data_IF_253136027730
#
_entry.id   IF_253136027730
#
_cell.length_a   1.000
_cell.length_b   1.000
_cell.length_c   1.000
_cell.angle_alpha   90.00
_cell.angle_beta   90.00
_cell.angle_gamma   90.00
#
_symmetry.space_group_name_H-M   'P 1'
#
loop_
_entity.id
_entity.type
_entity.pdbx_description
1 polymer ?
#
# COMPACT_ATOMS: atom_id res chain seq x y z
N UNK A 1 19.69 -22.91 61.24
CA UNK A 1 20.35 -22.23 60.08
C UNK A 1 19.62 -21.82 58.95
N UNK A 2 18.64 -21.18 59.50
CA UNK A 2 19.87 -19.42 58.10
C UNK A 2 19.80 -19.79 56.87
N UNK A 3 18.74 -18.79 56.25
CA UNK A 3 18.53 -17.73 55.94
C UNK A 3 17.45 -17.17 55.21
N UNK A 4 16.64 -16.08 55.53
CA UNK A 4 15.89 -15.46 54.71
C UNK A 4 15.41 -15.52 53.10
N UNK A 5 14.37 -14.85 52.37
CA UNK A 5 13.94 -13.61 52.28
C UNK A 5 12.68 -13.85 51.36
N UNK A 6 11.37 -13.75 51.92
CA UNK A 6 10.44 -12.06 51.92
C UNK A 6 9.47 -12.50 50.68
N UNK A 7 8.30 -11.66 50.98
CA UNK A 7 7.40 -11.68 50.25
C UNK A 7 7.07 -9.93 49.67
N UNK A 8 6.30 -10.09 48.50
CA UNK A 8 5.66 -8.73 48.25
C UNK A 8 5.18 -8.82 46.89
N UNK A 9 3.46 -9.20 46.73
CA UNK A 9 2.65 -8.18 45.57
C UNK A 9 1.36 -8.88 46.03
N UNK A 10 0.87 -8.08 46.96
CA UNK A 10 -0.51 -7.59 46.47
C UNK A 10 -0.80 -5.95 46.49
N UNK A 11 -1.59 -5.47 45.73
CA UNK A 11 -2.50 -3.94 46.28
C UNK A 11 -1.78 -3.29 45.01
N UNK A 12 -2.50 -2.80 44.18
CA UNK A 12 -2.82 -1.38 43.46
C UNK A 12 -3.88 -1.71 42.45
N UNK A 13 -5.20 -1.63 42.92
CA UNK A 13 -6.37 -1.32 41.94
C UNK A 13 -6.73 -0.18 42.34
N UNK A 14 -6.37 0.85 41.22
CA UNK A 14 -6.62 2.30 41.74
C UNK A 14 -7.68 2.58 39.97
N UNK A 15 -8.91 2.53 40.75
CA UNK A 15 -10.50 3.37 39.92
C UNK A 15 -9.85 4.53 39.55
N UNK A 16 -10.55 4.64 38.07
CA UNK A 16 -10.38 6.36 37.60
C UNK A 16 -11.96 6.85 37.30
N UNK A 17 -12.39 8.17 38.05
CA UNK A 17 -13.70 8.66 37.81
C UNK A 17 -13.78 9.39 36.82
N UNK A 18 -15.36 8.68 35.80
CA UNK A 18 -15.20 9.49 34.85
C UNK A 18 -15.38 10.99 34.95
N UNK A 19 -14.86 11.98 34.54
CA UNK A 19 -15.48 13.60 34.49
C UNK A 19 -14.37 13.96 32.78
N UNK A 20 -15.25 14.60 31.94
CA UNK A 20 -15.44 15.82 31.42
C UNK A 20 -14.29 16.02 30.43
N UNK A 21 -14.92 16.10 29.02
CA UNK A 21 -14.27 16.68 27.81
C UNK A 21 -13.72 17.94 27.97
N UNK A 22 -12.61 18.38 27.82
CA UNK A 22 -12.01 19.86 27.60
C UNK A 22 -10.65 19.67 26.89
N UNK A 23 -10.40 19.38 25.17
CA UNK A 23 -9.21 20.61 24.94
C UNK A 23 -8.15 19.93 25.41
N UNK A 24 -7.69 18.61 24.33
CA UNK A 24 -6.05 18.01 24.33
C UNK A 24 -5.49 19.14 23.17
N UNK A 25 -5.21 19.94 23.95
CA UNK A 25 -3.60 21.18 23.37
C UNK A 25 -2.65 19.99 23.08
N UNK A 26 -1.93 20.40 21.72
CA UNK A 26 -0.79 20.04 20.78
C UNK A 26 0.16 19.81 22.15
N UNK A 27 0.39 18.03 22.21
CA UNK A 27 1.93 17.77 22.38
C UNK A 27 2.70 18.22 21.80
N UNK A 28 4.20 18.63 22.25
CA UNK A 28 5.47 18.85 22.31
C UNK A 28 6.12 18.11 21.11
N UNK A 29 6.49 19.35 20.44
CA UNK A 29 7.07 19.53 19.01
C UNK A 29 8.54 19.09 19.45
N UNK A 30 8.68 17.63 19.64
CA UNK A 30 10.49 17.99 19.80
C UNK A 30 11.18 18.12 18.99
N UNK A 31 12.08 18.41 18.93
CA UNK A 31 13.38 19.01 18.27
C UNK A 31 13.97 17.92 17.46
N UNK A 32 13.31 17.86 15.89
CA UNK A 32 13.92 16.84 14.99
C UNK A 32 14.65 16.68 14.55
N UNK A 33 16.18 15.95 15.55
CA UNK A 33 17.67 16.22 15.04
C UNK A 33 17.83 15.20 14.12
N UNK A 34 18.13 14.66 13.15
CA UNK A 34 18.38 13.30 12.42
C UNK A 34 19.66 12.73 13.45
N UNK A 35 19.80 11.74 13.62
CA UNK A 35 21.11 11.05 13.86
C UNK A 35 22.30 11.11 12.79
N UNK A 36 23.72 10.86 13.76
CA UNK A 36 24.52 11.33 12.74
C UNK A 36 24.70 10.40 11.77
N UNK A 37 25.01 10.59 10.91
CA UNK A 37 25.45 10.15 9.56
C UNK A 37 24.44 9.57 8.60
N UNK A 38 23.43 10.12 8.73
CA UNK A 38 22.50 9.87 8.44
C UNK A 38 22.34 10.50 6.68
N UNK A 39 22.67 11.45 5.94
CA UNK A 39 23.45 12.28 5.22
C UNK A 39 23.67 11.30 4.41
N UNK A 40 25.09 10.44 5.15
CA UNK A 40 25.85 9.15 4.26
C UNK A 40 25.38 7.98 3.86
N UNK A 41 24.42 7.90 4.88
CA UNK A 41 23.21 7.22 4.58
C UNK A 41 22.25 6.78 3.66
N UNK A 42 21.72 8.43 2.98
CA UNK A 42 20.42 8.80 2.36
C UNK A 42 21.42 8.71 1.26
N UNK A 43 22.73 9.29 1.00
CA UNK A 43 23.56 9.11 0.09
C UNK A 43 23.80 7.77 -0.65
N UNK A 44 24.08 6.73 0.63
CA UNK A 44 24.19 5.23 -0.29
C UNK A 44 22.87 4.63 -0.64
N UNK A 45 21.36 5.25 -0.38
CA UNK A 45 20.76 4.77 -0.82
C UNK A 45 20.12 5.41 -2.65
N UNK A 46 20.60 6.73 -2.58
CA UNK A 46 20.69 7.56 -3.89
C UNK A 46 21.05 6.96 -4.41
N UNK A 47 22.82 6.58 -4.43
CA UNK A 47 23.64 5.90 -5.05
C UNK A 47 23.16 4.68 -5.80
N UNK A 48 22.56 3.64 -4.60
CA UNK A 48 22.34 2.38 -5.21
C UNK A 48 20.94 2.62 -5.83
N UNK A 49 20.02 3.26 -5.92
CA UNK A 49 18.91 3.33 -6.62
C UNK A 49 19.05 2.57 -8.12
N UNK A 50 20.47 2.88 -9.18
CA UNK A 50 20.64 2.53 -10.44
C UNK A 50 20.85 0.78 -10.08
N UNK A 51 21.36 0.34 -9.37
CA UNK A 51 22.65 -1.04 -8.94
C UNK A 51 21.10 -2.15 -8.29
N UNK A 52 20.29 -1.49 -7.39
CA UNK A 52 19.26 -2.21 -6.34
C UNK A 52 18.42 -2.83 -7.27
N UNK A 53 17.70 -2.09 -8.61
CA UNK A 53 16.70 -2.06 -8.75
C UNK A 53 16.35 -1.78 -10.55
N UNK A 54 17.43 -2.28 -11.74
CA UNK A 54 16.97 -1.84 -12.69
C UNK A 54 15.75 -2.48 -13.20
N UNK A 55 14.37 -1.50 -13.37
CA UNK A 55 13.57 -2.07 -14.16
C UNK A 55 14.08 -1.93 -15.97
N UNK A 56 14.26 -3.32 -16.08
CA UNK A 56 15.08 -3.56 -17.36
C UNK A 56 15.05 -2.68 -18.44
N UNK A 57 15.41 -2.09 -19.13
CA UNK A 57 15.20 -1.58 -19.98
C UNK A 57 14.42 -2.13 -21.52
N UNK A 58 14.00 -3.29 -21.35
CA UNK A 58 12.87 -4.16 -22.12
C UNK A 58 11.38 -3.76 -21.23
N UNK A 59 11.65 -3.03 -20.36
CA UNK A 59 9.77 -3.24 -19.50
C UNK A 59 9.20 -2.11 -20.41
N UNK A 60 9.52 -0.70 -20.74
CA UNK A 60 8.66 0.03 -21.57
C UNK A 60 9.10 -0.29 -22.91
N UNK A 61 9.87 -1.06 -23.43
CA UNK A 61 9.73 -1.42 -24.95
C UNK A 61 8.47 -2.21 -25.01
N UNK A 62 8.36 -3.16 -24.04
CA UNK A 62 6.65 -4.43 -23.58
C UNK A 62 5.80 -3.84 -23.90
N UNK A 63 5.15 -2.25 -23.20
CA UNK A 63 4.79 -1.55 -23.68
C UNK A 63 4.26 -0.80 -24.82
N UNK A 64 5.47 -0.65 -25.30
CA UNK A 64 5.27 -0.16 -27.05
C UNK A 64 5.15 -0.69 -28.00
N UNK A 65 5.62 -1.99 -27.73
CA UNK A 65 5.26 -3.45 -28.43
C UNK A 65 4.12 -4.17 -28.60
N UNK A 66 3.06 -3.88 -27.57
CA UNK A 66 2.57 -4.29 -27.08
C UNK A 66 1.79 -5.37 -26.98
N UNK A 67 2.74 -5.96 -26.13
CA UNK A 67 3.30 -7.47 -25.59
C UNK A 67 2.56 -7.03 -23.91
N UNK A 68 2.35 -5.95 -23.20
CA UNK A 68 1.87 -5.85 -22.03
C UNK A 68 0.35 -4.56 -22.30
N UNK A 69 -0.22 -4.55 -21.96
CA UNK A 69 -1.64 -3.67 -22.36
C UNK A 69 -1.74 -2.88 -20.57
N UNK A 70 -1.34 -1.01 -21.29
CA UNK A 70 -0.72 -0.09 -20.00
C UNK A 70 -2.97 0.11 -19.11
N UNK A 71 -3.60 -0.40 -20.16
CA UNK A 71 -5.07 -0.18 -19.47
C UNK A 71 -5.21 -1.34 -18.40
N UNK A 72 -4.70 -2.45 -19.26
CA UNK A 72 -4.59 -3.90 -17.83
C UNK A 72 -3.97 -3.36 -16.58
N UNK A 73 -2.36 -2.77 -16.88
CA UNK A 73 -1.86 -2.48 -15.82
C UNK A 73 -2.56 -1.73 -14.58
N UNK A 74 -3.29 -0.05 -15.48
CA UNK A 74 -3.87 0.53 -14.56
C UNK A 74 -5.10 0.41 -14.13
N UNK A 75 -5.65 -0.24 -14.23
CA UNK A 75 -6.94 -1.47 -13.65
C UNK A 75 -6.57 -2.49 -12.44
N UNK A 76 -5.24 -2.88 -12.84
CA UNK A 76 -4.56 -3.65 -11.69
C UNK A 76 -4.15 -3.00 -10.33
N UNK A 77 -3.41 -1.53 -10.75
CA UNK A 77 -3.38 -0.67 -9.98
C UNK A 77 -4.39 -0.03 -9.11
N UNK A 78 -5.00 0.21 -9.38
CA UNK A 78 -6.07 0.59 -9.24
C UNK A 78 -6.92 -0.29 -8.27
N UNK A 79 -7.41 -1.64 -8.82
CA UNK A 79 -7.86 -2.67 -7.71
C UNK A 79 -7.09 -2.57 -6.52
N UNK A 80 -5.88 -2.61 -6.51
CA UNK A 80 -4.70 -2.69 -5.56
C UNK A 80 -4.53 -1.43 -5.08
N UNK A 81 -4.76 -0.24 -5.48
CA UNK A 81 -5.68 1.09 -4.44
C UNK A 81 -6.83 0.96 -3.81
N UNK A 82 -8.12 0.08 -4.41
CA UNK A 82 -8.94 -0.07 -3.64
C UNK A 82 -8.57 -0.88 -1.82
N UNK A 83 -8.22 -2.00 -2.62
CA UNK A 83 -7.91 -2.91 -1.55
C UNK A 83 -7.09 -2.26 -0.50
N UNK A 84 -6.06 -1.26 -0.74
CA UNK A 84 -5.29 -0.89 0.09
C UNK A 84 -6.24 0.15 1.05
N UNK A 85 -7.15 0.66 0.07
CA UNK A 85 -8.12 1.70 0.69
C UNK A 85 -8.98 1.54 1.82
N UNK A 86 -9.13 -0.28 1.62
CA UNK A 86 -10.67 -0.99 2.33
C UNK A 86 -9.72 -1.38 3.73
N UNK A 87 -8.56 -1.64 2.98
CA UNK A 87 -7.95 -2.06 4.98
C UNK A 87 -7.44 -1.19 5.75
N UNK A 88 -7.35 0.06 5.19
CA UNK A 88 -6.36 1.00 5.70
C UNK A 88 -4.96 0.82 5.70
N UNK A 89 -4.49 0.12 4.73
CA UNK A 89 -2.80 -0.46 4.58
C UNK A 89 -2.35 0.96 4.16
N UNK A 90 -1.03 0.67 4.93
CA UNK A 90 -0.08 1.63 4.95
C UNK A 90 0.41 2.21 2.70
N UNK A 91 0.52 3.48 2.73
CA UNK A 91 0.90 3.63 1.22
C UNK A 91 1.89 3.12 0.25
N UNK A 92 2.89 2.51 1.52
CA UNK A 92 3.96 2.01 1.38
C UNK A 92 3.69 0.37 0.62
N UNK A 93 2.82 -0.24 1.29
CA UNK A 93 1.93 -1.64 0.99
C UNK A 93 1.39 -1.72 -0.37
N UNK A 94 0.77 -0.53 -1.13
CA UNK A 94 0.69 -0.56 -2.56
C UNK A 94 1.77 -0.40 -3.36
N UNK A 95 2.56 0.65 -2.68
CA UNK A 95 3.59 1.13 -3.64
C UNK A 95 4.37 -0.29 -3.81
N UNK A 96 4.76 -0.98 -2.70
CA UNK A 96 5.58 -2.00 -2.78
C UNK A 96 5.07 -3.13 -3.92
N UNK A 97 3.69 -3.50 -3.78
CA UNK A 97 2.58 -4.63 -4.42
C UNK A 97 2.67 -4.30 -5.83
N UNK A 98 2.59 -3.04 -6.58
CA UNK A 98 3.00 -2.25 -7.97
C UNK A 98 4.46 -2.38 -8.19
N UNK A 99 5.71 -2.28 -7.36
CA UNK A 99 6.71 -2.52 -7.39
C UNK A 99 7.47 -4.15 -7.98
N UNK A 100 6.66 -4.72 -7.20
CA UNK A 100 7.24 -6.19 -7.52
C UNK A 100 6.08 -6.65 -9.12
N UNK A 101 4.92 -5.88 -8.71
CA UNK A 101 3.73 -6.19 -9.90
C UNK A 101 5.01 -5.81 -11.86
N UNK A 102 5.58 -4.24 -11.42
CA UNK A 102 6.29 -3.86 -12.44
C UNK A 102 7.30 -4.93 -12.67
N UNK A 103 8.26 -5.34 -11.74
CA UNK A 103 9.73 -6.15 -11.70
C UNK A 103 9.09 -7.19 -12.38
N UNK A 104 8.34 -8.24 -11.71
CA UNK A 104 7.60 -9.36 -12.39
C UNK A 104 7.44 -9.14 -13.86
N UNK A 105 7.10 -8.09 -14.24
CA UNK A 105 6.41 -8.06 -15.47
C UNK A 105 7.41 -7.78 -16.52
N UNK A 106 9.01 -6.83 -15.72
CA UNK A 106 9.74 -6.64 -16.76
C UNK A 106 10.43 -7.86 -17.12
N UNK A 107 10.58 -9.35 -16.41
CA UNK A 107 11.46 -10.38 -16.62
C UNK A 107 10.74 -11.45 -17.11
N UNK A 108 9.08 -11.47 -16.86
CA UNK A 108 8.35 -12.61 -17.44
C UNK A 108 6.99 -11.56 -18.55
N UNK A 109 6.43 -12.63 -19.24
CA UNK A 109 5.39 -12.45 -19.96
C UNK A 109 4.07 -13.23 -19.21
N UNK A 110 3.29 -12.71 -19.19
CA UNK A 110 1.83 -13.54 -18.39
C UNK A 110 1.53 -14.15 -20.19
N UNK A 111 0.61 -15.62 -19.61
CA UNK A 111 0.20 -16.12 -21.17
C UNK A 111 -0.94 -15.54 -21.42
N UNK A 112 -0.74 -14.81 -23.15
CA UNK A 112 -1.98 -14.25 -23.67
C UNK A 112 -3.28 -15.18 -23.80
N UNK A 113 -3.34 -16.01 -23.83
CA UNK A 113 -4.26 -17.03 -24.03
C UNK A 113 -5.38 -17.19 -23.29
N UNK A 114 -5.82 -16.68 -22.39
CA UNK A 114 -6.86 -16.34 -21.69
C UNK A 114 -7.23 -15.37 -21.07
N UNK A 115 -7.54 -14.12 -21.15
CA UNK A 115 -7.78 -12.92 -20.92
C UNK A 115 -7.20 -11.99 -19.55
N UNK A 116 -8.04 -11.16 -18.84
CA UNK A 116 -7.34 -10.34 -17.55
C UNK A 116 -6.97 -11.32 -16.30
N UNK A 117 -6.81 -12.52 -15.94
CA UNK A 117 -7.21 -13.25 -15.03
C UNK A 117 -5.52 -13.29 -14.33
N UNK A 118 -4.86 -13.58 -15.75
CA UNK A 118 -3.01 -13.95 -14.75
C UNK A 118 -2.40 -12.80 -14.23
N UNK A 119 -3.19 -11.00 -14.99
CA UNK A 119 -2.42 -10.57 -14.39
C UNK A 119 -3.43 -9.67 -13.37
N UNK A 120 -4.37 -10.35 -12.67
CA UNK A 120 -5.43 -10.22 -11.66
C UNK A 120 -4.40 -11.28 -10.71
N UNK A 121 -4.32 -12.56 -10.89
CA UNK A 121 -3.55 -13.01 -10.25
C UNK A 121 -2.25 -12.73 -9.40
N UNK A 122 -1.06 -12.61 -10.49
CA UNK A 122 -0.19 -11.81 -10.26
C UNK A 122 -0.42 -10.41 -9.26
N UNK A 123 -1.24 -9.76 -9.23
CA UNK A 123 -1.99 -8.62 -8.66
C UNK A 123 -1.93 -9.15 -7.01
N UNK A 124 -2.95 -9.67 -7.20
CA UNK A 124 -3.72 -10.25 -5.49
C UNK A 124 -2.00 -10.87 -4.93
N UNK A 125 -1.49 -11.46 -5.77
CA UNK A 125 -0.32 -12.31 -5.30
C UNK A 125 1.14 -11.30 -4.33
N UNK A 126 1.19 -9.85 -5.39
CA UNK A 126 1.76 -8.88 -5.23
C UNK A 126 1.70 -8.37 -4.20
N UNK A 127 0.11 -7.92 -3.89
CA UNK A 127 -0.35 -7.51 -2.88
C UNK A 127 -0.40 -8.11 -1.83
N UNK A 128 -0.22 -9.40 -1.69
CA UNK A 128 -0.17 -10.59 -0.45
C UNK A 128 1.26 -10.47 0.02
N UNK A 129 2.07 -10.62 -0.78
CA UNK A 129 3.83 -10.15 -0.35
C UNK A 129 4.03 -8.88 0.53
N UNK A 130 3.64 -7.73 -0.48
CA UNK A 130 3.50 -6.77 0.07
C UNK A 130 3.36 -6.29 1.40
N UNK A 131 1.59 -6.90 1.41
CA UNK A 131 0.89 -6.98 2.72
C UNK A 131 1.75 -7.75 4.10
N UNK A 132 2.43 -8.91 3.62
CA UNK A 132 2.83 -10.12 4.64
C UNK A 132 4.75 -9.15 5.10
N UNK A 133 5.11 -8.16 4.31
CA UNK A 133 6.39 -7.61 4.38
C UNK A 133 6.06 -6.16 5.31
N UNK A 134 5.00 -5.39 5.44
CA UNK A 134 4.70 -4.32 5.81
C UNK A 134 3.95 -4.09 7.17
N UNK A 135 2.51 -4.95 6.73
CA UNK A 135 1.53 -4.83 7.54
C UNK A 135 1.49 -5.42 8.95
N UNK A 136 1.37 -4.91 10.07
CA UNK A 136 1.66 -6.14 11.67
C UNK A 136 -0.11 -7.21 11.32
N UNK A 137 -0.52 -6.82 10.70
CA UNK A 137 -2.12 -7.69 10.42
C UNK A 137 -2.49 -7.91 9.44
N UNK A 138 -2.17 -9.35 9.10
CA UNK A 138 -2.33 -9.54 7.33
C UNK A 138 -3.45 -10.58 7.04
N UNK A 139 -4.63 -10.25 6.38
CA UNK A 139 -5.84 -10.78 6.40
C UNK A 139 -5.44 -12.08 5.56
N UNK A 140 -6.58 -12.83 5.55
CA UNK A 140 -6.52 -14.72 4.91
C UNK A 140 -6.65 -14.37 2.91
N UNK A 141 -5.95 -15.08 2.66
CA UNK A 141 -5.96 -14.54 0.93
C UNK A 141 -7.18 -14.64 0.00
N UNK A 142 -8.46 -15.21 1.41
CA UNK A 142 -9.91 -15.19 0.56
C UNK A 142 -9.96 -13.48 0.82
N UNK A 143 -9.79 -13.07 2.08
CA UNK A 143 -10.53 -11.57 2.75
C UNK A 143 -9.61 -10.62 1.97
N UNK A 144 -8.60 -10.95 1.18
CA UNK A 144 -8.05 -9.73 0.81
C UNK A 144 -8.09 -9.64 -0.73
N UNK A 145 -8.76 -10.62 -1.58
CA UNK A 145 -9.53 -10.15 -2.86
C UNK A 145 -11.19 -9.61 -2.83
N UNK A 146 -11.45 -8.27 -2.19
CA UNK A 146 -12.24 -7.69 -1.76
C UNK A 146 -12.13 -6.20 -3.34
N UNK A 147 -13.26 -5.87 -3.45
CA UNK A 147 -13.00 -4.35 -4.02
C UNK A 147 -13.52 -4.56 -5.25
N UNK A 148 -14.03 -5.42 -5.91
CA UNK A 148 -14.80 -5.83 -7.05
C UNK A 148 -13.65 -6.76 -8.14
N UNK A 149 -13.07 -7.62 -7.52
CA UNK A 149 -12.34 -8.75 -7.82
C UNK A 149 -12.84 -9.29 -9.17
N UNK A 150 -12.57 -9.24 -10.45
CA UNK A 150 -13.18 -10.22 -11.86
C UNK A 150 -13.10 -11.62 -11.56
N UNK A 151 -12.12 -12.18 -11.02
CA UNK A 151 -11.38 -13.62 -10.43
C UNK A 151 -11.92 -13.80 -9.11
N UNK A 152 -12.37 -14.43 -8.94
CA UNK A 152 -11.87 -15.15 -7.22
C UNK A 152 -10.79 -16.50 -7.30
N UNK A 153 -9.86 -16.41 -6.35
CA UNK A 153 -8.62 -17.22 -6.56
C UNK A 153 -8.65 -18.47 -5.16
N UNK A 154 -8.38 -19.46 -5.27
CA UNK A 154 -7.76 -20.35 -4.23
C UNK A 154 -6.76 -20.10 -4.11
N UNK A 155 -6.51 -20.06 -2.78
CA UNK A 155 -5.65 -19.63 -1.95
C UNK A 155 -4.01 -20.14 -2.11
N UNK A 156 -4.15 -21.50 -2.69
CA UNK A 156 -2.95 -22.42 -3.42
C UNK A 156 -2.58 -21.76 -4.66
N UNK A 157 -3.75 -21.47 -5.09
CA UNK A 157 -3.42 -20.86 -6.74
C UNK A 157 -2.21 -19.52 -6.22
N UNK A 158 -2.79 -18.63 -5.53
CA UNK A 158 -2.08 -17.30 -4.86
C UNK A 158 -0.90 -17.53 -4.57
N UNK A 159 -0.72 -18.94 -3.42
CA UNK A 159 0.72 -19.16 -2.96
C UNK A 159 1.66 -19.64 -4.34
N UNK A 160 1.02 -20.31 -4.96
CA UNK A 160 2.21 -20.48 -6.78
C UNK A 160 2.44 -19.73 -6.91
N UNK A 161 1.58 -18.70 -7.07
CA UNK A 161 2.23 -17.21 -7.64
C UNK A 161 2.85 -16.25 -7.11
N UNK A 162 2.86 -15.92 -5.30
CA UNK A 162 3.82 -15.63 -4.54
C UNK A 162 5.06 -16.47 -4.83
N UNK A 163 5.12 -17.41 -4.73
CA UNK A 163 6.59 -18.51 -5.12
C UNK A 163 6.90 -18.01 -6.20
N UNK A 164 6.23 -17.84 -7.61
CA UNK A 164 6.56 -17.70 -8.93
C UNK A 164 7.39 -15.90 -8.39
N UNK A 165 6.43 -14.56 -8.25
CA UNK A 165 6.85 -13.83 -7.75
C UNK A 165 8.42 -13.81 -7.32
N UNK A 166 8.35 -14.21 -5.97
CA UNK A 166 9.49 -14.57 -5.44
C UNK A 166 10.78 -14.82 -5.80
N UNK A 167 10.53 -16.04 -6.45
CA UNK A 167 11.76 -17.06 -7.81
C UNK A 167 12.02 -15.72 -8.64
N UNK A 168 11.28 -14.68 -8.97
CA UNK A 168 11.48 -13.98 -10.38
C UNK A 168 12.39 -12.57 -9.48
N UNK A 169 11.98 -12.28 -8.41
CA UNK A 169 12.63 -11.14 -7.57
C UNK A 169 13.65 -11.62 -7.30
N UNK A 170 14.63 -12.80 -6.84
CA UNK A 170 15.47 -13.42 -6.39
C UNK A 170 15.43 -12.99 -5.06
N UNK A 171 13.82 -13.15 -4.42
CA UNK A 171 13.45 -12.86 -3.08
C UNK A 171 13.86 -11.10 -2.24
N UNK A 172 14.65 -10.42 -3.34
CA UNK A 172 14.63 -8.92 -3.03
C UNK A 172 13.61 -7.94 -2.80
N UNK A 173 12.52 -8.23 -1.65
CA UNK A 173 10.94 -7.50 -1.71
C UNK A 173 11.60 -6.61 -0.88
N UNK A 174 12.55 -5.89 -0.27
CA UNK A 174 12.88 -4.71 0.36
C UNK A 174 13.84 -3.77 -0.86
N UNK A 175 12.35 -3.14 -1.34
CA UNK A 175 13.00 -2.23 -2.47
C UNK A 175 13.68 -0.68 -2.08
N UNK A 176 14.16 0.06 -2.49
CA UNK A 176 14.35 1.85 -2.19
C UNK A 176 12.90 1.93 -2.71
N UNK A 177 12.72 3.12 -1.91
CA UNK A 177 11.09 3.45 -2.32
C UNK A 177 11.04 4.65 -1.94
N UNK A 178 10.91 5.97 -2.46
CA UNK A 178 10.41 7.28 -2.15
C UNK A 178 10.03 7.52 -0.80
N UNK A 179 9.28 6.74 -0.41
CA UNK A 179 9.11 7.25 1.35
C UNK A 179 10.58 6.91 2.17
N UNK A 180 11.24 6.02 2.00
CA UNK A 180 12.73 6.42 2.21
C UNK A 180 13.65 7.29 2.71
N UNK A 181 13.36 8.17 1.62
CA UNK A 181 13.59 9.52 1.35
C UNK A 181 12.67 10.79 2.18
N UNK A 182 11.47 10.62 2.21
CA UNK A 182 10.49 11.63 2.98
C UNK A 182 11.11 12.52 3.98
N UNK A 183 11.36 11.70 4.93
CA UNK A 183 11.41 12.48 6.07
C UNK A 183 13.17 13.77 6.00
N UNK A 184 13.94 12.94 5.91
CA UNK A 184 15.25 13.56 5.03
C UNK A 184 15.11 14.70 4.09
N UNK A 185 14.38 14.71 3.36
CA UNK A 185 14.27 15.51 2.20
C UNK A 185 12.79 16.68 2.49
N UNK A 186 12.27 16.36 3.59
CA UNK A 186 11.05 17.32 4.14
C UNK A 186 11.70 18.03 5.45
N UNK A 187 12.54 17.83 5.34
CA UNK A 187 13.68 18.74 6.83
C UNK A 187 14.37 19.56 5.69
N UNK A 188 15.15 19.31 4.39
CA UNK A 188 16.23 20.07 3.73
C UNK A 188 14.47 21.10 3.30
N UNK A 189 13.34 20.83 3.02
CA UNK A 189 12.37 21.56 2.55
C UNK A 189 11.90 22.59 3.38
N UNK A 190 11.68 22.01 4.79
CA UNK A 190 11.40 23.08 6.25
C UNK A 190 11.78 22.91 7.30
N UNK A 191 13.29 23.52 7.23
CA UNK A 191 14.30 23.17 8.29
C UNK A 191 13.75 23.79 9.62
N UNK A 192 12.97 24.14 9.88
CA UNK A 192 11.73 24.51 11.04
C UNK A 192 11.20 23.71 11.53
N UNK A 193 11.29 22.55 11.12
CA UNK A 193 10.36 21.51 11.40
C UNK A 193 8.90 21.36 11.41
N UNK A 194 8.37 22.45 11.25
CA UNK A 194 6.51 22.86 11.71
C UNK A 194 5.96 22.29 11.04
N UNK A 195 6.35 22.19 9.22
CA UNK A 195 5.65 21.38 8.32
C UNK A 195 5.95 20.20 7.69
N UNK A 196 6.80 19.72 8.76
CA UNK A 196 7.34 18.03 8.01
C UNK A 196 6.19 17.47 7.85
N UNK A 197 5.34 16.86 8.94
CA UNK A 197 4.27 15.95 8.51
C UNK A 197 3.45 16.28 8.02
N UNK A 198 2.92 17.12 7.48
CA UNK A 198 1.99 18.26 6.52
C UNK A 198 2.71 17.48 4.76
N UNK A 199 4.31 18.22 4.74
CA UNK A 199 4.73 17.96 3.22
C UNK A 199 4.74 16.63 3.55
N UNK A 200 5.60 15.65 4.16
CA UNK A 200 5.33 14.26 4.23
C UNK A 200 3.60 13.51 3.82
N UNK A 201 2.82 13.44 4.46
CA UNK A 201 1.90 13.14 4.53
C UNK A 201 0.74 13.62 2.80
N UNK A 202 1.12 14.89 2.18
CA UNK A 202 0.93 15.37 0.97
C UNK A 202 1.55 14.88 0.11
N UNK A 203 2.56 14.48 0.04
CA UNK A 203 4.20 14.26 -0.88
C UNK A 203 3.59 12.31 -0.92
N UNK A 204 3.15 12.00 0.18
CA UNK A 204 2.84 10.41 0.05
C UNK A 204 1.31 10.21 -0.78
N UNK A 205 0.62 11.05 -0.54
CA UNK A 205 -1.10 11.13 -1.20
C UNK A 205 -0.36 11.37 -3.12
N UNK A 206 0.40 12.24 -3.14
CA UNK A 206 0.83 12.72 -4.76
C UNK A 206 1.56 11.34 -5.10
N UNK A 207 2.72 11.14 -4.48
CA UNK A 207 3.39 9.67 -4.86
C UNK A 207 1.90 8.12 -5.09
N UNK A 208 1.41 8.20 -4.40
CA UNK A 208 0.15 6.94 -4.26
C UNK A 208 -0.90 7.29 -5.95
N UNK A 209 -0.55 8.58 -6.33
CA UNK A 209 -1.58 8.88 -7.42
C UNK A 209 -0.53 8.81 -9.12
N UNK A 210 0.88 8.64 -8.87
CA UNK A 210 2.11 8.65 -9.57
C UNK A 210 2.17 6.93 -10.02
N UNK A 211 1.75 6.35 -9.20
CA UNK A 211 2.04 4.72 -9.42
C UNK A 211 1.23 3.95 -10.42
N UNK A 212 -0.12 4.78 -10.54
CA UNK A 212 -0.69 4.33 -11.93
C UNK A 212 -0.52 4.83 -12.92
N UNK A 213 0.64 5.98 -12.92
CA UNK A 213 1.17 6.66 -14.50
C UNK A 213 2.48 5.74 -14.82
N UNK A 214 2.26 5.32 -16.22
CA UNK A 214 3.47 4.33 -16.49
C UNK A 214 4.85 5.34 -16.62
N UNK A 215 4.51 6.35 -16.71
CA UNK A 215 5.43 8.07 -17.52
C UNK A 215 6.23 8.10 -16.09
N UNK A 216 6.10 7.54 -14.79
CA UNK A 216 7.13 7.57 -13.23
C UNK A 216 7.56 6.59 -12.92
N UNK A 217 7.61 5.45 -14.08
CA UNK A 217 8.60 3.82 -13.74
C UNK A 217 9.97 4.60 -14.46
N UNK A 218 9.70 5.82 -15.41
CA UNK A 218 11.26 6.43 -16.17
C UNK A 218 11.81 6.90 -14.88
N UNK A 219 11.43 7.29 -13.88
CA UNK A 219 12.31 8.11 -12.44
C UNK A 219 12.63 7.74 -11.22
N UNK A 220 14.02 8.19 -10.74
CA UNK A 220 14.48 7.09 -9.25
C UNK A 220 13.64 7.57 -8.38
N UNK A 221 13.08 6.59 -7.54
CA UNK A 221 12.54 6.72 -6.34
C UNK A 221 13.09 8.09 -5.53
N UNK A 222 14.24 8.76 -5.30
CA UNK A 222 14.41 10.05 -4.98
C UNK A 222 14.06 11.32 -5.73
N UNK A 223 13.83 11.26 -6.87
CA UNK A 223 13.75 12.36 -7.73
C UNK A 223 12.00 11.73 -7.47
N UNK A 224 11.17 10.76 -7.02
CA UNK A 224 9.97 11.22 -7.16
C UNK A 224 9.58 11.69 -5.67
N UNK A 225 10.69 11.41 -4.64
CA UNK A 225 10.25 11.89 -3.09
C UNK A 225 10.89 13.62 -3.35
N UNK A 226 11.88 14.10 -3.89
CA UNK A 226 11.96 15.28 -4.08
C UNK A 226 11.26 15.93 -4.68
N UNK A 227 10.74 15.40 -5.90
CA UNK A 227 9.28 16.11 -6.91
C UNK A 227 7.86 16.28 -6.24
N UNK A 228 7.54 15.29 -5.19
CA UNK A 228 6.72 14.90 -4.65
C UNK A 228 6.43 15.91 -3.62
N UNK A 229 7.85 16.08 -3.04
CA UNK A 229 7.82 17.37 -1.30
C UNK A 229 7.60 18.41 -2.09
N UNK A 230 8.73 19.15 -3.25
CA UNK A 230 8.67 20.42 -3.69
C UNK A 230 7.03 20.43 -4.28
N UNK A 231 6.53 19.72 -4.73
CA UNK A 231 4.63 19.72 -5.18
C UNK A 231 4.01 20.23 -3.97
N UNK A 232 4.01 19.54 -3.06
CA UNK A 232 3.44 19.81 -1.82
C UNK A 232 3.92 21.12 -0.79
N UNK A 233 5.05 21.05 -0.90
CA UNK A 233 5.24 22.78 -0.68
C UNK A 233 5.10 24.23 -1.42
N UNK A 234 4.78 23.42 -2.42
CA UNK A 234 3.86 25.53 -3.38
C UNK A 234 2.62 25.47 -2.84
N UNK A 235 2.20 24.76 -1.98
CA UNK A 235 0.84 24.57 -1.24
C UNK A 235 1.27 26.03 -0.19
N UNK A 236 2.24 26.37 0.31
CA UNK A 236 2.40 27.20 1.10
C UNK A 236 3.57 28.42 0.26
N UNK A 237 3.36 29.54 -0.06
CA UNK A 237 3.78 30.74 -0.04
C UNK A 237 5.43 30.94 1.10
N UNK A 238 5.51 30.66 1.49
CA UNK A 238 6.76 30.52 2.13
C UNK A 238 7.72 29.85 1.99
N UNK A 239 7.44 28.89 1.25
CA UNK A 239 8.00 27.54 0.89
C UNK A 239 8.67 27.45 -0.32
N UNK A 240 7.58 27.81 -1.41
CA UNK A 240 7.20 27.56 -2.79
C UNK A 240 8.92 28.61 -3.46
N UNK A 241 9.83 29.25 -2.52
CA UNK A 241 11.14 29.80 -3.15
C UNK A 241 12.33 28.29 -3.39
N UNK A 242 11.52 27.30 -2.68
CA UNK A 242 12.55 26.56 -2.94
C UNK A 242 12.24 25.63 -4.10
N UNK A 243 13.35 25.22 -5.18
CA UNK A 243 13.07 25.33 -6.50
C UNK A 243 13.83 23.44 -6.73
N UNK A 244 13.70 22.62 -7.76
CA UNK A 244 14.36 21.59 -8.36
C UNK A 244 15.45 21.61 -8.48
N UNK A 245 15.81 23.08 -8.78
CA UNK A 245 17.61 23.21 -8.99
C UNK A 245 18.40 23.50 -7.51
N UNK A 246 17.57 24.30 -6.20
CA UNK A 246 17.99 24.26 -5.52
C UNK A 246 18.35 22.49 -4.56
N UNK A 247 17.36 21.26 -5.10
CA UNK A 247 17.60 20.45 -4.77
C UNK A 247 18.19 19.65 -4.51
N UNK A 248 19.19 19.50 -5.62
CA UNK A 248 20.40 19.11 -6.19
C UNK A 248 21.46 19.18 -5.28
N UNK A 249 21.54 20.16 -4.09
CA UNK A 249 22.64 20.59 -3.14
C UNK A 249 22.11 19.35 -2.15
N UNK A 250 20.94 19.12 -1.93
CA UNK A 250 20.33 18.05 -0.71
C UNK A 250 21.18 16.94 -0.40
N UNK A 251 21.65 15.97 -1.66
CA UNK A 251 22.24 14.97 -1.69
C UNK A 251 23.07 14.58 -3.08
N UNK A 252 23.98 13.72 -2.33
CA UNK A 252 24.77 13.30 -3.72
C UNK A 252 24.15 12.26 -4.64
N UNK A 253 24.47 12.21 -6.02
CA UNK A 253 23.63 11.87 -6.66
C UNK A 253 22.31 12.24 -7.05
N UNK A 254 22.03 13.09 -6.47
CA UNK A 254 20.72 13.59 -7.12
C UNK A 254 20.96 14.44 -8.74
N UNK A 255 20.30 14.02 -9.38
CA UNK A 255 20.19 14.70 -11.13
C UNK A 255 19.14 16.11 -11.22
N UNK A 256 19.46 16.83 -11.44
CA UNK A 256 19.02 18.11 -11.73
C UNK A 256 17.99 17.95 -12.81
N UNK A 257 18.22 17.23 -14.08
CA UNK A 257 17.43 16.99 -14.87
C UNK A 257 16.29 16.58 -14.83
N UNK A 258 16.20 15.19 -13.98
CA UNK A 258 15.52 13.85 -13.91
C UNK A 258 14.54 14.66 -12.66
N UNK A 259 14.91 15.63 -11.44
CA UNK A 259 13.78 15.95 -10.66
C UNK A 259 13.32 16.91 -10.82
N UNK A 260 13.56 18.00 -12.01
CA UNK A 260 13.12 19.08 -13.02
C UNK A 260 12.07 18.45 -13.42
N UNK A 261 11.97 17.31 -14.42
CA UNK A 261 10.85 16.77 -15.62
C UNK A 261 10.09 15.81 -14.31
N UNK A 262 10.31 15.03 -13.80
CA UNK A 262 9.64 14.17 -12.84
C UNK A 262 8.32 15.55 -12.66
N UNK A 263 8.99 16.78 -11.63
CA UNK A 263 8.58 17.91 -10.81
C UNK A 263 7.19 18.02 -11.81
N UNK A 264 7.52 18.82 -13.27
CA UNK A 264 6.79 19.01 -14.32
C UNK A 264 6.00 17.88 -14.36
N UNK A 265 6.37 17.03 -14.77
CA UNK A 265 5.20 16.04 -14.92
C UNK A 265 4.05 15.35 -13.85
N UNK A 266 4.54 15.35 -12.72
CA UNK A 266 3.78 15.56 -11.77
C UNK A 266 2.78 16.24 -11.02
N UNK A 267 2.73 17.91 -11.99
CA UNK A 267 1.86 18.97 -11.68
C UNK A 267 1.42 19.07 -12.94
N UNK A 268 1.51 18.10 -14.14
CA UNK A 268 0.64 17.29 -15.14
C UNK A 268 -0.96 16.80 -14.43
N UNK A 269 -0.23 16.08 -14.45
CA UNK A 269 -0.85 14.67 -13.45
C UNK A 269 -1.92 15.08 -12.38
N UNK A 270 -1.30 15.92 -11.36
CA UNK A 270 -2.13 16.34 -10.36
C UNK A 270 -3.21 17.43 -10.84
N UNK A 271 -3.30 18.50 -11.49
CA UNK A 271 -4.20 19.16 -12.12
C UNK A 271 -5.26 18.01 -13.16
N UNK A 272 -4.43 17.09 -13.87
CA UNK A 272 -5.28 16.63 -14.76
C UNK A 272 -6.50 15.77 -13.37
N UNK A 273 -6.00 15.23 -12.66
CA UNK A 273 -7.16 14.43 -11.70
C UNK A 273 -8.24 15.01 -11.15
N UNK A 274 -7.75 16.34 -10.51
CA UNK A 274 -8.63 17.24 -9.99
C UNK A 274 -9.84 17.70 -10.85
N UNK A 275 -9.78 17.48 -12.15
CA UNK A 275 -10.89 17.35 -12.76
C UNK A 275 -11.83 16.52 -13.28
N UNK A 276 -11.21 15.44 -12.61
CA UNK A 276 -12.10 14.16 -12.77
C UNK A 276 -13.27 13.82 -11.02
N UNK A 277 -13.91 13.92 -11.15
CA UNK A 277 -14.64 13.99 -9.85
C UNK A 277 -14.81 12.54 -9.34
N UNK A 278 -14.56 12.79 -8.14
CA UNK A 278 -14.48 11.37 -7.42
C UNK A 278 -15.59 10.32 -7.15
N UNK A 279 -15.25 9.04 -7.18
CA UNK A 279 -16.35 8.14 -7.17
C UNK A 279 -17.36 8.43 -5.99
N UNK A 280 -18.27 7.64 -5.73
CA UNK A 280 -19.21 8.04 -4.70
C UNK A 280 -19.09 6.77 -3.62
N UNK A 281 -18.36 7.20 -2.13
CA UNK A 281 -18.31 6.14 -1.55
C UNK A 281 -19.43 5.78 -1.26
N UNK A 282 -19.95 4.20 -1.14
CA UNK A 282 -21.01 3.97 -0.65
C UNK A 282 -21.03 3.18 0.62
N UNK A 283 -21.66 3.51 2.01
CA UNK A 283 -21.50 3.33 3.46
C UNK A 283 -20.77 1.25 3.26
N UNK A 284 -19.79 1.38 4.52
CA UNK A 284 -19.31 -0.01 4.86
C UNK A 284 -20.54 -0.59 5.60
N UNK A 285 -20.63 -1.68 5.47
CA UNK A 285 -21.33 -2.54 6.63
C UNK A 285 -20.51 -3.12 7.08
N UNK A 286 -20.61 -2.76 8.77
CA UNK A 286 -19.60 -4.00 9.63
C UNK A 286 -20.14 -4.71 9.68
N UNK A 287 -19.97 -6.15 9.42
CA UNK A 287 -20.49 -7.33 9.88
C UNK A 287 -19.65 -7.92 10.97
N UNK A 288 -19.94 -7.85 12.23
CA UNK A 288 -19.33 -8.31 13.81
C UNK A 288 -19.48 -9.89 13.13
N UNK A 289 -18.90 -10.65 12.98
CA UNK A 289 -18.46 -12.09 13.54
C UNK A 289 -18.17 -12.17 14.97
N UNK A 290 -19.21 -12.43 15.68
CA UNK A 290 -18.23 -12.48 17.36
C UNK A 290 -18.58 -14.64 17.19
N UNK A 291 -17.99 -15.20 17.00
CA UNK A 291 -17.82 -16.57 17.71
C UNK A 291 -17.36 -16.50 19.09
N UNK A 292 -18.92 -16.70 20.03
CA UNK A 292 -18.42 -16.98 21.60
C UNK A 292 -18.28 -18.32 21.32
N UNK A 293 -17.53 -19.60 21.62
CA UNK A 293 -17.49 -20.62 22.23
C UNK A 293 -17.64 -20.28 23.44
N UNK A 294 -19.09 -21.14 23.95
CA UNK A 294 -18.99 -21.53 25.46
C UNK A 294 -19.67 -22.82 25.60
N UNK A 295 -19.09 -23.85 26.27
CA UNK A 295 -19.57 -25.19 27.04
C UNK A 295 -19.63 -25.55 28.02
N UNK A 296 -21.08 -25.63 28.82
CA UNK A 296 -21.58 -26.51 29.48
C UNK A 296 -22.58 -26.36 29.58
N UNK A 297 -23.27 -27.87 29.49
CA UNK A 297 -24.48 -28.80 30.36
C UNK A 297 -25.61 -27.98 30.85
N UNK A 298 -27.03 -28.25 30.49
CA UNK A 298 -28.22 -28.80 31.07
C UNK A 298 -29.30 -29.13 31.05
N UNK A 299 -29.91 -30.28 30.99
CA UNK A 299 -31.05 -30.66 30.74
C UNK A 299 -31.99 -30.77 30.63
N UNK A 300 -32.81 -31.50 29.97
CA UNK A 300 -33.97 -31.86 29.77
C UNK A 300 -35.13 -30.49 28.93
N UNK A 301 -36.43 -30.73 28.41
CA UNK A 301 -37.49 -32.01 27.73
C UNK A 301 -38.16 -31.68 26.88
N UNK A 302 -38.37 -32.36 26.02
CA UNK A 302 -39.53 -32.69 24.86
C UNK A 302 -40.44 -31.61 24.32
N UNK A 303 -40.44 -31.70 22.92
CA UNK A 303 -41.70 -31.72 22.30
C UNK A 303 -41.47 -32.16 20.70
N UNK A 304 -41.30 -32.99 19.88
CA UNK A 304 -41.97 -33.68 19.64
C UNK A 304 -42.27 -33.30 17.98
N UNK A 305 -41.99 -34.06 16.61
CA UNK A 305 -42.66 -33.77 15.57
C UNK A 305 -42.36 -32.64 14.41
N UNK A 306 -41.68 -33.11 13.50
CA UNK A 306 -41.87 -33.61 12.03
C UNK A 306 -41.24 -33.26 10.48
N UNK A 307 -40.67 -34.35 10.53
CA UNK A 307 -40.19 -34.40 9.08
C UNK A 307 -40.99 -33.56 7.99
N UNK A 308 -40.83 -32.35 7.13
CA UNK A 308 -41.46 -32.33 5.75
C UNK A 308 -40.90 -32.35 4.25
N UNK A 309 -39.88 -33.36 4.05
CA UNK A 309 -39.17 -33.37 2.88
C UNK A 309 -40.10 -32.54 1.78
N UNK A 310 -39.60 -31.56 0.83
CA UNK A 310 -40.28 -30.57 -0.48
C UNK A 310 -39.94 -31.47 -1.56
N UNK A 311 -40.96 -32.09 -2.07
CA UNK A 311 -40.78 -32.89 -3.48
C UNK A 311 -40.84 -32.16 -4.54
N UNK A 312 -39.70 -32.04 -5.50
CA UNK A 312 -40.30 -31.28 -6.81
C UNK A 312 -41.13 -32.47 -7.39
N UNK A 313 -42.07 -31.96 -7.92
CA UNK A 313 -42.57 -33.12 -8.88
C UNK A 313 -42.65 -32.34 -10.62
N UNK A 314 -41.68 -33.43 -11.29
CA UNK A 314 -41.72 -32.98 -12.82
C UNK A 314 -43.42 -33.75 -13.35
N UNK A 315 -43.73 -32.86 -13.93
CA UNK A 315 -44.73 -33.02 -15.77
C UNK A 315 -43.73 -32.62 -16.69
N UNK A 316 -43.32 -33.65 -17.27
CA UNK A 316 -43.96 -33.75 -18.63
C UNK A 316 -45.34 -33.48 -19.46
N UNK A 317 -45.26 -32.82 -20.63
CA UNK A 317 -46.07 -32.88 -21.87
C UNK A 317 -45.53 -32.49 -23.11
N UNK A 318 -45.78 -33.88 -23.72
CA UNK A 318 -45.68 -33.77 -25.06
C UNK A 318 -46.85 -33.49 -25.57
N UNK A 319 -46.50 -32.80 -27.06
CA UNK A 319 -46.96 -33.09 -27.96
C UNK A 319 -47.95 -32.15 -28.88
N UNK A 320 -48.38 -32.09 -29.57
CA UNK A 320 -48.83 -31.44 -31.15
C UNK A 320 -49.58 -29.95 -30.88
N UNK A 321 -49.54 -29.21 -32.01
CA UNK A 321 -49.53 -29.47 -33.26
C UNK A 321 -47.94 -28.93 -34.14
#
# INVERSE_FOLDING_TARGET
MSLSCSDCFSDLICSEDARTLSEESFEDFQDFEFPDGIEESIAEFVEGEGTHEPLEFDYMARFQSQSLDVSARKDSVSWILKVQAFFCFQPLTAYLAVNYMDRFLAFRGLPQANGSWPLQLLSVACLSLAVKMEETLVPSLLDLQVEGTKFIFEPRTICRMELLVLGTLDWRLRSITPFTFMDFFAYKVDSTGTRIGFLVSRATEIIVKTIKEISFLDYSPSSIAVASLLHAANEFPNLSFITPGNAVTWCPGLIKDRIMTCYQLMQEVVVGQTQRKPPKVLPQLRVMTYAEYDSSDSSSSSSSFSNKRRRLNNNSDNGKL
#
